data_IF_362047853287
#
_entry.id   IF_362047853287
#
_cell.length_a   1.000
_cell.length_b   1.000
_cell.length_c   1.000
_cell.angle_alpha   90.00
_cell.angle_beta   90.00
_cell.angle_gamma   90.00
#
_symmetry.space_group_name_H-M   'P 1'
#
loop_
_entity.id
_entity.type
_entity.pdbx_description
1 polymer ?
#
# COMPACT_ATOMS: atom_id res chain seq x y z
N UNK A 1 8.75 -19.70 8.49
CA UNK A 1 7.04 -19.24 7.64
C UNK A 1 6.66 -18.11 8.41
N UNK A 2 6.31 -16.94 8.51
CA UNK A 2 5.65 -16.70 9.05
C UNK A 2 4.17 -16.61 8.14
N UNK A 3 3.23 -17.67 8.82
CA UNK A 3 1.90 -17.88 8.16
C UNK A 3 1.01 -16.71 8.82
N UNK A 4 0.91 -15.74 7.98
CA UNK A 4 -0.20 -14.67 8.08
C UNK A 4 -1.50 -15.06 7.41
N UNK A 5 -2.44 -15.82 8.71
CA UNK A 5 -4.21 -16.76 8.43
C UNK A 5 -4.72 -14.83 8.77
N UNK A 6 -4.50 -14.07 8.15
CA UNK A 6 -5.41 -13.32 7.49
C UNK A 6 -6.98 -13.23 7.39
N UNK A 7 -8.38 -13.11 7.95
CA UNK A 7 -9.28 -13.58 7.39
C UNK A 7 -9.33 -13.11 6.04
N UNK A 8 -10.09 -13.84 5.12
CA UNK A 8 -10.71 -13.40 4.05
C UNK A 8 -11.13 -12.32 3.52
N UNK A 9 -12.06 -11.95 4.27
CA UNK A 9 -12.18 -10.41 4.45
C UNK A 9 -11.45 -9.56 4.39
N UNK A 10 -10.70 -9.59 5.30
CA UNK A 10 -9.49 -8.72 5.41
C UNK A 10 -8.74 -8.62 4.41
N UNK A 11 -8.04 -9.66 3.75
CA UNK A 11 -7.44 -9.66 2.55
C UNK A 11 -7.39 -9.50 1.20
N UNK A 12 -9.45 -9.25 0.81
CA UNK A 12 -10.71 -8.92 -0.16
C UNK A 12 -10.22 -7.31 0.39
N UNK A 13 -10.16 -6.80 1.40
CA UNK A 13 -10.46 -5.26 1.53
C UNK A 13 -8.92 -4.74 1.16
N UNK A 14 -7.66 -5.81 1.55
CA UNK A 14 -6.48 -4.90 1.52
C UNK A 14 -6.28 -4.55 -0.03
N UNK A 15 -6.60 -5.97 -0.66
CA UNK A 15 -6.69 -6.43 -2.33
C UNK A 15 -6.80 -4.75 -3.05
N UNK A 16 -8.44 -4.45 -2.51
CA UNK A 16 -9.14 -3.19 -2.99
C UNK A 16 -8.27 -2.19 -2.85
N UNK A 17 -8.03 -1.49 -1.50
CA UNK A 17 -7.05 -0.44 -1.40
C UNK A 17 -5.79 -0.61 -1.98
N UNK A 18 -4.80 -1.32 -2.02
CA UNK A 18 -4.00 -1.40 -2.73
C UNK A 18 -4.16 -1.15 -4.01
N UNK A 19 -5.34 -1.57 -4.45
CA UNK A 19 -5.25 -1.67 -6.28
C UNK A 19 -5.50 -0.21 -6.41
N UNK A 20 -6.37 0.71 -5.14
CA UNK A 20 -7.02 1.71 -5.54
C UNK A 20 -5.68 3.19 -5.58
N UNK A 21 -4.60 2.65 -4.71
CA UNK A 21 -3.19 3.05 -4.38
C UNK A 21 -2.43 3.41 -5.56
N UNK A 22 -2.65 2.11 -6.53
CA UNK A 22 -2.28 1.97 -7.76
C UNK A 22 -2.48 2.81 -8.96
N UNK A 23 -4.21 2.91 -8.87
CA UNK A 23 -4.85 3.14 -9.99
C UNK A 23 -4.54 4.90 -9.89
N UNK A 24 -5.03 4.81 -8.63
CA UNK A 24 -5.07 6.45 -8.34
C UNK A 24 -4.29 6.83 -7.04
N UNK A 25 -2.97 6.91 -7.13
CA UNK A 25 -2.31 7.17 -5.84
C UNK A 25 -2.48 8.62 -5.27
N UNK A 26 -2.61 9.15 -4.16
CA UNK A 26 -2.74 10.18 -3.56
C UNK A 26 -1.32 11.30 -4.05
N UNK A 27 -1.65 12.34 -4.28
CA UNK A 27 -0.33 13.58 -4.60
C UNK A 27 1.15 13.16 -3.74
N UNK A 28 1.73 13.17 -4.11
CA UNK A 28 3.21 12.83 -3.47
C UNK A 28 3.37 11.59 -2.92
N UNK A 29 2.52 10.60 -2.81
CA UNK A 29 2.62 9.46 -1.89
C UNK A 29 2.60 8.55 -3.62
N UNK A 30 4.15 7.28 -3.74
CA UNK A 30 4.73 6.17 -4.23
C UNK A 30 3.97 4.91 -2.99
N UNK A 31 3.08 4.44 -3.17
CA UNK A 31 2.82 2.97 -2.69
C UNK A 31 3.90 1.71 -3.46
N UNK A 32 5.09 0.82 -2.35
CA UNK A 32 5.11 -0.47 -3.11
C UNK A 32 4.56 -1.52 -2.41
N UNK A 33 4.23 -2.58 -2.85
CA UNK A 33 3.81 -3.57 -2.58
C UNK A 33 4.73 -4.70 -2.76
N UNK A 34 5.17 -5.68 -1.38
CA UNK A 34 6.49 -6.63 -1.38
C UNK A 34 5.75 -7.77 -2.04
N UNK A 35 6.19 -8.34 -3.09
CA UNK A 35 5.42 -9.72 -3.79
C UNK A 35 5.81 -11.11 -3.48
N UNK A 36 6.62 -11.24 -2.14
CA UNK A 36 7.05 -12.16 -1.37
C UNK A 36 6.10 -12.08 -0.22
N UNK A 37 5.76 -11.25 0.09
CA UNK A 37 4.96 -10.76 1.90
C UNK A 37 4.27 -9.64 1.64
N UNK A 38 3.18 -9.92 1.34
CA UNK A 38 1.67 -9.00 1.23
C UNK A 38 1.55 -8.40 2.83
N UNK A 39 1.65 -8.62 3.35
CA UNK A 39 1.96 -7.58 4.94
C UNK A 39 2.79 -6.78 5.05
N UNK A 40 4.03 -6.67 4.00
CA UNK A 40 5.36 -5.60 3.65
C UNK A 40 4.53 -4.69 2.81
N UNK A 41 4.46 -3.53 3.29
CA UNK A 41 4.05 -1.91 2.42
C UNK A 41 5.07 -1.14 2.46
N UNK A 42 5.61 -0.28 1.48
CA UNK A 42 6.42 0.71 1.87
C UNK A 42 5.87 1.69 0.83
N UNK A 43 6.43 2.74 1.25
CA UNK A 43 5.48 4.06 0.94
C UNK A 43 6.35 5.26 0.45
N UNK A 44 6.87 5.95 -0.01
CA UNK A 44 7.41 6.95 -0.10
C UNK A 44 6.89 8.11 -0.92
N UNK A 45 6.75 9.18 0.41
CA UNK A 45 6.09 10.05 0.80
C UNK A 45 6.41 11.22 0.47
N UNK A 46 6.45 12.05 -0.65
CA UNK A 46 7.15 13.50 -1.11
C UNK A 46 6.46 14.71 -0.43
N UNK A 47 7.25 15.21 0.68
CA UNK A 47 6.81 16.49 1.64
C UNK A 47 5.91 17.56 0.33
N UNK A 48 4.95 18.22 1.19
CA UNK A 48 3.93 19.32 0.66
C UNK A 48 5.12 20.51 0.31
N UNK A 49 6.04 20.17 -1.01
CA UNK A 49 6.99 21.17 -1.75
C UNK A 49 6.99 22.60 -0.73
N UNK A 50 8.27 23.35 -0.67
CA UNK A 50 8.21 24.65 0.40
C UNK A 50 7.77 25.40 -0.79
N UNK A 51 6.00 25.87 -0.02
CA UNK A 51 5.69 27.56 -0.44
C UNK A 51 6.51 28.65 -0.90
N UNK A 52 7.06 28.27 -1.98
CA UNK A 52 8.29 29.75 -2.12
C UNK A 52 7.34 30.98 -2.29
#
# INVERSE_FOLDING_TARGET
ATNENLPPNVIKQLAKELKSLDESPPEGIKVGVNDDDFSIIYADIEGPGKQL
#
